data_IF_419649713593
#
_entry.id   IF_419649713593
#
_cell.length_a   1.000
_cell.length_b   1.000
_cell.length_c   1.000
_cell.angle_alpha   90.00
_cell.angle_beta   90.00
_cell.angle_gamma   90.00
#
_symmetry.space_group_name_H-M   'P 1'
#
loop_
_entity.id
_entity.type
_entity.pdbx_description
1 polymer ?
#
# COMPACT_ATOMS: atom_id res chain seq x y z
N UNK A 1 34.03 41.31 -22.71
CA UNK A 1 34.34 40.22 -23.12
C UNK A 1 33.09 39.33 -22.70
N UNK A 2 32.18 38.88 -23.71
CA UNK A 2 31.14 37.93 -23.75
C UNK A 2 29.64 38.62 -22.97
N UNK A 3 28.30 38.19 -23.58
CA UNK A 3 27.58 38.64 -23.27
C UNK A 3 26.64 37.86 -22.83
N UNK A 4 25.76 38.08 -21.81
CA UNK A 4 24.34 37.89 -21.61
C UNK A 4 23.57 37.24 -22.87
N UNK A 5 22.32 36.09 -22.98
CA UNK A 5 21.47 36.24 -23.94
C UNK A 5 20.65 34.99 -23.14
N UNK A 6 19.62 35.12 -22.46
CA UNK A 6 18.06 34.59 -22.08
C UNK A 6 17.31 35.07 -23.43
N UNK A 7 17.20 34.47 -24.14
CA UNK A 7 16.44 34.31 -25.50
C UNK A 7 15.24 33.72 -25.42
N UNK A 8 14.08 34.13 -25.02
CA UNK A 8 13.03 33.74 -24.98
C UNK A 8 12.23 33.97 -26.64
N UNK A 9 12.34 32.81 -27.53
CA UNK A 9 11.41 32.85 -28.55
C UNK A 9 10.41 31.86 -28.49
N UNK A 10 9.08 32.29 -28.89
CA UNK A 10 8.03 31.74 -29.29
C UNK A 10 8.01 32.70 -31.12
N UNK A 11 7.55 31.50 -31.60
CA UNK A 11 6.83 31.56 -32.77
C UNK A 11 6.71 30.30 -33.68
N UNK A 12 5.19 29.95 -34.09
CA UNK A 12 4.74 28.88 -34.85
C UNK A 12 5.80 28.50 -36.32
N UNK A 13 5.40 27.20 -36.45
CA UNK A 13 5.10 26.83 -37.78
C UNK A 13 5.45 25.89 -37.95
N UNK A 14 4.24 24.77 -38.63
CA UNK A 14 4.45 23.53 -39.15
C UNK A 14 4.57 22.20 -38.87
N UNK A 15 3.67 21.49 -38.12
CA UNK A 15 3.32 20.28 -38.79
C UNK A 15 3.81 19.36 -38.25
N UNK A 16 3.68 19.08 -36.93
CA UNK A 16 3.75 17.82 -36.73
C UNK A 16 3.21 17.50 -35.16
N UNK A 17 1.78 16.81 -35.42
CA UNK A 17 1.45 16.70 -34.22
C UNK A 17 2.33 15.32 -33.34
N UNK A 18 2.59 15.80 -32.15
CA UNK A 18 3.16 14.78 -31.39
C UNK A 18 1.74 14.44 -31.03
N UNK A 19 1.34 12.82 -30.98
CA UNK A 19 -0.07 12.49 -29.65
C UNK A 19 0.92 12.41 -28.64
N UNK A 20 0.35 13.39 -27.50
CA UNK A 20 0.45 13.37 -26.07
C UNK A 20 -0.01 12.14 -25.76
N UNK A 21 0.35 11.53 -24.98
CA UNK A 21 -1.00 10.43 -23.99
C UNK A 21 -2.18 10.92 -23.96
N UNK A 22 -3.34 10.31 -23.72
CA UNK A 22 -4.87 10.48 -23.67
C UNK A 22 -4.79 10.92 -21.84
N UNK A 23 -3.63 10.74 -21.36
CA UNK A 23 -3.59 11.17 -19.69
C UNK A 23 -3.13 12.43 -19.25
N UNK A 24 -2.73 13.65 -20.35
CA UNK A 24 -1.32 14.20 -20.00
C UNK A 24 -2.46 15.61 -19.15
N UNK A 25 -1.99 16.00 -17.97
CA UNK A 25 -2.79 17.02 -17.36
C UNK A 25 -1.68 18.19 -17.71
N UNK A 26 -2.35 19.21 -18.38
CA UNK A 26 -1.77 20.86 -18.41
C UNK A 26 -2.16 21.89 -17.35
N UNK A 27 -0.98 22.24 -16.72
CA UNK A 27 -1.13 23.01 -15.47
C UNK A 27 -1.20 24.63 -16.35
N UNK A 28 -1.44 25.81 -15.51
CA UNK A 28 -1.56 26.40 -16.60
C UNK A 28 -1.56 27.67 -15.18
N UNK A 29 -0.50 28.39 -14.82
CA UNK A 29 -0.61 29.44 -13.61
C UNK A 29 -0.33 31.18 -14.23
N UNK A 30 -1.24 31.98 -14.32
CA UNK A 30 -1.76 33.03 -14.42
C UNK A 30 -1.24 33.86 -13.31
N UNK A 31 -0.62 35.27 -13.85
CA UNK A 31 0.59 36.41 -13.26
C UNK A 31 -0.57 36.94 -11.70
N UNK A 32 -1.87 36.37 -11.53
CA UNK A 32 -2.95 36.25 -10.09
C UNK A 32 -2.67 35.25 -9.57
N UNK A 33 -1.89 34.25 -9.46
CA UNK A 33 -2.19 33.16 -8.90
C UNK A 33 -3.79 32.02 -9.08
N UNK A 34 -4.30 32.49 -10.51
CA UNK A 34 -4.93 31.80 -11.25
C UNK A 34 -4.77 30.46 -11.70
N UNK A 35 -4.85 29.46 -11.08
CA UNK A 35 -4.36 28.27 -11.57
C UNK A 35 -5.53 27.17 -12.51
N UNK A 36 -5.59 27.52 -13.56
CA UNK A 36 -6.24 26.81 -14.59
C UNK A 36 -5.66 25.19 -14.87
N UNK A 37 -6.44 24.34 -14.41
CA UNK A 37 -6.48 22.86 -14.34
C UNK A 37 -7.24 21.83 -15.85
N UNK A 38 -6.55 21.81 -16.69
CA UNK A 38 -7.24 21.21 -18.32
C UNK A 38 -7.39 19.75 -18.00
N UNK A 39 -8.50 18.73 -17.84
CA UNK A 39 -8.12 17.66 -18.06
C UNK A 39 -8.47 17.36 -19.35
N UNK A 40 -7.55 16.86 -20.22
CA UNK A 40 -8.28 16.54 -21.13
C UNK A 40 -9.23 15.12 -22.06
N UNK A 41 -9.95 14.83 -21.32
CA UNK A 41 -11.17 13.92 -21.23
C UNK A 41 -12.90 15.25 -21.03
N UNK A 42 -12.21 15.65 -20.47
CA UNK A 42 -13.34 16.73 -20.09
C UNK A 42 -13.67 17.69 -20.97
N UNK A 43 -14.91 17.73 -21.79
CA UNK A 43 -15.34 19.28 -22.60
C UNK A 43 -15.67 20.49 -21.33
N UNK A 44 -15.65 20.62 -20.36
CA UNK A 44 -15.98 21.35 -19.34
C UNK A 44 -14.87 22.10 -18.39
N UNK A 45 -14.12 23.29 -18.85
CA UNK A 45 -13.25 24.10 -18.19
C UNK A 45 -13.78 24.57 -16.83
N UNK A 46 -13.94 24.11 -15.77
CA UNK A 46 -14.20 24.45 -14.84
C UNK A 46 -13.06 26.01 -14.47
N UNK A 47 -13.43 27.44 -14.34
CA UNK A 47 -13.09 28.66 -13.76
C UNK A 47 -13.29 28.96 -12.40
N UNK A 48 -12.48 28.46 -11.01
CA UNK A 48 -12.99 28.76 -10.06
C UNK A 48 -12.44 30.79 -9.56
N UNK A 49 -13.75 31.40 -9.85
CA UNK A 49 -13.29 32.27 -9.25
C UNK A 49 -13.63 32.73 -7.59
N UNK A 50 -12.45 33.11 -7.05
CA UNK A 50 -12.77 33.27 -5.58
C UNK A 50 -13.08 35.21 -5.40
N UNK A 51 -13.86 34.77 -4.69
CA UNK A 51 -15.12 36.16 -4.24
C UNK A 51 -14.14 37.16 -3.57
N UNK A 52 -13.60 38.06 -4.41
CA UNK A 52 -13.30 39.79 -3.43
C UNK A 52 -13.96 40.57 -2.96
N UNK A 53 -14.54 40.37 -1.37
CA UNK A 53 -14.73 42.00 -0.80
C UNK A 53 -14.11 41.84 0.39
N UNK A 54 -12.65 42.54 0.53
CA UNK A 54 -12.44 43.61 1.90
C UNK A 54 -11.11 44.43 0.99
N UNK A 55 -11.69 45.84 1.33
CA UNK A 55 -10.88 46.65 1.51
C UNK A 55 -9.49 46.47 1.63
N UNK A 56 -8.52 46.96 0.80
CA UNK A 56 -7.31 47.74 1.11
C UNK A 56 -6.93 48.21 2.45
N UNK A 57 -6.03 47.18 3.06
CA UNK A 57 -4.85 48.52 4.25
C UNK A 57 -3.68 47.98 4.33
N UNK A 58 -2.94 48.61 3.61
CA UNK A 58 -0.96 48.73 3.72
C UNK A 58 -0.75 47.26 4.46
N UNK A 59 0.87 47.27 3.33
CA UNK A 59 1.74 46.30 3.51
C UNK A 59 2.45 46.29 4.56
N UNK A 60 2.90 44.78 5.37
CA UNK A 60 4.21 44.28 5.57
C UNK A 60 3.99 42.69 5.74
N UNK A 61 5.58 42.09 5.29
CA UNK A 61 6.09 40.74 5.70
C UNK A 61 5.25 39.76 5.59
N UNK A 62 4.45 39.07 4.40
CA UNK A 62 3.80 38.07 3.96
C UNK A 62 3.93 37.20 2.29
N UNK A 63 5.39 37.02 2.71
CA UNK A 63 5.67 36.08 0.79
C UNK A 63 6.34 34.51 1.15
N UNK A 64 6.29 34.64 2.45
CA UNK A 64 6.91 33.06 2.38
C UNK A 64 5.25 32.07 2.72
N UNK A 65 4.80 32.88 3.85
CA UNK A 65 3.43 31.70 4.30
C UNK A 65 2.48 31.49 3.09
N UNK A 66 1.98 32.09 2.32
CA UNK A 66 1.32 31.79 0.80
C UNK A 66 1.63 31.06 0.10
N UNK A 67 3.11 30.60 -0.26
CA UNK A 67 3.90 29.86 -1.33
C UNK A 67 3.89 28.24 -0.37
N UNK A 68 4.01 28.16 0.83
CA UNK A 68 4.42 27.44 1.26
C UNK A 68 2.51 26.69 1.22
N UNK A 69 1.56 27.46 1.55
CA UNK A 69 0.81 26.87 1.82
C UNK A 69 0.13 26.45 0.23
N UNK A 70 0.29 27.17 -0.61
CA UNK A 70 -0.14 26.80 -1.98
C UNK A 70 0.69 25.53 -2.08
N UNK A 71 1.95 25.28 -1.90
CA UNK A 71 2.73 24.08 -2.40
C UNK A 71 2.20 22.51 -1.15
N UNK A 72 1.37 23.06 -0.20
CA UNK A 72 0.96 22.17 0.85
C UNK A 72 -0.44 21.72 0.30
N UNK A 73 -1.42 22.71 -0.38
CA UNK A 73 -2.69 22.17 -0.72
C UNK A 73 -2.30 21.84 -1.96
N UNK A 74 -1.50 22.13 -3.51
CA UNK A 74 -1.46 20.85 -4.49
C UNK A 74 -0.38 19.56 -3.98
N UNK A 75 0.32 19.58 -2.55
CA UNK A 75 0.61 18.38 -2.59
C UNK A 75 -0.41 17.50 -2.09
N UNK A 76 -1.58 17.70 -1.22
CA UNK A 76 -2.64 17.14 -0.55
C UNK A 76 -3.77 16.93 -1.83
N UNK A 77 -3.75 17.38 -2.88
CA UNK A 77 -4.66 17.06 -4.37
C UNK A 77 -3.85 15.78 -4.99
N UNK A 78 -2.32 15.44 -4.69
CA UNK A 78 -1.38 14.60 -5.15
C UNK A 78 -1.53 13.35 -4.33
N UNK A 79 -2.50 13.53 -2.71
CA UNK A 79 -2.08 12.36 -1.91
C UNK A 79 -3.64 11.70 -1.51
N UNK A 80 -4.00 10.21 -1.49
CA UNK A 80 -4.88 9.50 -1.42
C UNK A 80 -5.61 9.89 -0.40
N UNK A 81 -6.87 9.83 -0.56
CA UNK A 81 -7.88 10.29 0.53
C UNK A 81 -7.27 9.51 2.22
N UNK A 82 -6.75 8.34 1.86
CA UNK A 82 -6.61 7.42 2.94
C UNK A 82 -5.13 8.14 3.57
N UNK A 83 -4.80 8.63 2.63
CA UNK A 83 -4.00 9.41 3.47
C UNK A 83 -3.19 10.41 3.96
N UNK A 84 -4.74 11.12 4.06
CA UNK A 84 -4.98 12.07 4.58
C UNK A 84 -5.65 12.03 6.01
N UNK A 85 -5.96 13.12 7.04
CA UNK A 85 -6.53 13.24 8.28
C UNK A 85 -6.61 11.67 8.63
N UNK A 86 -5.63 10.93 8.96
CA UNK A 86 -5.19 9.64 9.88
C UNK A 86 -5.78 10.22 10.83
N UNK A 87 -7.06 9.30 11.82
CA UNK A 87 -7.71 9.34 13.03
C UNK A 87 -6.34 8.89 13.90
N UNK A 88 -5.90 9.48 15.02
CA UNK A 88 -5.23 9.50 16.27
C UNK A 88 -5.89 8.91 17.89
N UNK A 89 -5.43 7.26 17.61
CA UNK A 89 -5.87 7.13 18.98
C UNK A 89 -5.23 7.51 20.16
N UNK A 90 -5.74 7.86 21.24
CA UNK A 90 -5.21 8.18 22.46
C UNK A 90 -4.88 6.73 23.69
N UNK A 91 -5.36 5.72 23.13
CA UNK A 91 -4.47 4.36 23.71
C UNK A 91 -3.61 4.59 22.94
N UNK A 92 -2.46 3.63 23.65
CA UNK A 92 -1.08 2.72 23.44
C UNK A 92 -1.12 1.80 23.44
N UNK A 93 -0.55 1.11 22.05
CA UNK A 93 -0.69 -0.06 22.53
C UNK A 93 0.80 -1.03 22.64
N UNK A 94 1.56 -0.35 23.66
CA UNK A 94 2.81 -0.67 24.41
C UNK A 94 3.38 -1.98 24.17
N UNK A 95 2.51 -2.98 24.18
CA UNK A 95 2.43 -4.25 23.54
C UNK A 95 2.90 -4.72 22.40
N UNK A 96 1.89 -4.41 21.53
CA UNK A 96 1.93 -4.48 20.27
C UNK A 96 3.14 -3.87 19.30
N UNK A 97 3.93 -5.07 18.64
CA UNK A 97 4.83 -4.56 17.61
C UNK A 97 4.74 -4.59 16.40
N UNK A 98 5.12 -4.47 15.29
CA UNK A 98 4.82 -4.34 13.77
C UNK A 98 6.26 -4.60 13.06
N UNK A 99 6.36 -5.54 12.03
CA UNK A 99 6.91 -5.16 11.11
C UNK A 99 6.40 -5.47 9.95
N UNK A 100 6.61 -4.28 9.00
CA UNK A 100 6.10 -3.79 7.80
C UNK A 100 7.31 -3.86 6.12
N UNK A 101 7.03 -5.02 5.26
CA UNK A 101 8.24 -4.81 4.31
C UNK A 101 7.53 -4.46 3.35
N UNK A 102 7.55 -3.51 2.45
CA UNK A 102 7.13 -3.17 1.31
C UNK A 102 8.19 -3.06 0.25
N UNK A 103 7.94 -3.83 -0.45
CA UNK A 103 9.10 -3.78 -1.84
C UNK A 103 8.82 -3.37 -2.97
N UNK A 104 8.59 -2.21 -3.90
CA UNK A 104 8.60 -2.25 -5.13
C UNK A 104 9.46 -2.09 -6.27
N UNK A 105 10.77 -1.77 -5.73
CA UNK A 105 11.56 -1.81 -6.73
C UNK A 105 12.55 -3.03 -6.61
N UNK A 106 12.19 -3.92 -7.78
CA UNK A 106 12.91 -4.94 -7.71
C UNK A 106 14.13 -5.26 -8.90
N UNK A 107 15.49 -5.55 -8.50
CA UNK A 107 16.53 -5.11 -9.43
C UNK A 107 16.52 -6.54 -10.81
N UNK A 108 15.60 -7.40 -10.58
CA UNK A 108 15.69 -8.41 -11.55
C UNK A 108 14.17 -8.75 -11.68
N UNK A 109 13.14 -8.19 -10.98
CA UNK A 109 11.73 -8.53 -11.56
C UNK A 109 10.94 -7.15 -11.96
N UNK A 110 9.68 -7.38 -12.37
CA UNK A 110 9.17 -6.09 -12.50
C UNK A 110 8.43 -5.30 -11.21
N UNK A 111 8.13 -4.05 -11.19
CA UNK A 111 8.29 -3.30 -10.09
C UNK A 111 6.48 -3.51 -9.63
N UNK A 112 6.29 -3.16 -8.62
CA UNK A 112 5.20 -3.23 -7.77
C UNK A 112 4.53 -2.05 -7.56
N UNK A 113 3.63 -1.32 -8.14
CA UNK A 113 3.28 -0.13 -8.28
C UNK A 113 2.80 -0.07 -6.79
N UNK A 114 3.18 1.22 -5.91
CA UNK A 114 2.43 1.48 -5.00
C UNK A 114 2.81 1.09 -3.86
N UNK A 115 3.95 -0.22 -3.48
CA UNK A 115 4.17 -1.22 -2.04
C UNK A 115 4.97 -0.22 -1.59
N UNK A 116 5.26 0.67 -1.88
CA UNK A 116 6.55 1.32 -0.90
C UNK A 116 5.41 2.66 -0.37
N UNK A 117 4.36 3.16 -1.02
CA UNK A 117 3.48 3.58 -0.89
C UNK A 117 2.24 3.30 0.47
N UNK A 118 1.97 1.70 0.19
CA UNK A 118 1.20 1.03 0.88
C UNK A 118 2.07 0.36 2.10
N UNK A 119 2.99 0.43 2.51
CA UNK A 119 3.75 0.23 3.77
C UNK A 119 4.02 1.21 4.37
N UNK A 120 4.26 2.61 3.52
CA UNK A 120 4.46 4.04 4.62
C UNK A 120 3.03 4.90 4.80
N UNK A 121 2.32 4.40 4.32
CA UNK A 121 0.71 4.94 4.79
C UNK A 121 0.28 4.00 5.60
N UNK A 122 0.24 2.42 5.72
CA UNK A 122 0.19 1.38 7.23
C UNK A 122 0.79 1.70 8.22
N UNK A 123 2.18 2.04 7.83
CA UNK A 123 2.63 2.65 8.89
C UNK A 123 2.27 3.45 10.10
N UNK A 124 2.09 4.77 9.46
CA UNK A 124 1.38 5.64 9.90
C UNK A 124 -0.23 5.89 10.25
N UNK A 125 -0.77 4.37 10.02
CA UNK A 125 -2.07 4.27 10.85
C UNK A 125 -1.54 3.32 11.74
N UNK A 126 -0.70 2.08 11.81
CA UNK A 126 -0.31 2.00 12.97
C UNK A 126 0.32 2.50 14.07
N UNK A 127 1.22 3.76 13.93
CA UNK A 127 1.43 4.73 14.95
C UNK A 127 0.21 5.44 15.38
N UNK A 128 -0.45 6.14 14.35
CA UNK A 128 -1.42 7.13 14.87
C UNK A 128 -2.75 6.61 14.73
N UNK A 129 -3.24 6.42 14.47
CA UNK A 129 -4.18 4.93 14.73
C UNK A 129 -4.65 4.19 15.92
N UNK A 130 -3.34 3.10 15.36
CA UNK A 130 -3.61 1.56 16.75
C UNK A 130 -2.98 2.38 17.38
N UNK A 131 -2.00 3.43 17.53
CA UNK A 131 -1.46 4.19 18.72
C UNK A 131 0.18 2.86 19.50
N UNK A 132 0.60 2.07 18.22
CA UNK A 132 1.68 1.44 18.03
C UNK A 132 2.88 2.58 18.56
N UNK A 133 3.97 2.46 19.78
CA UNK A 133 5.08 3.14 19.55
C UNK A 133 5.76 3.15 18.82
N UNK A 134 6.32 3.96 18.33
CA UNK A 134 7.31 4.16 16.88
C UNK A 134 8.46 3.15 16.96
N UNK A 135 8.93 3.13 18.74
CA UNK A 135 9.50 1.92 18.90
C UNK A 135 9.34 0.33 19.01
N UNK A 136 8.49 0.14 18.92
CA UNK A 136 7.64 -1.34 18.47
C UNK A 136 7.76 -1.35 17.30
N UNK A 137 7.76 -0.23 15.95
CA UNK A 137 7.27 -0.76 14.68
C UNK A 137 8.82 -0.76 13.86
N UNK A 138 9.19 -1.67 13.02
CA UNK A 138 10.40 -1.48 11.91
C UNK A 138 9.45 -1.76 10.47
N UNK A 139 9.71 -0.94 10.02
CA UNK A 139 9.38 -0.77 8.48
C UNK A 139 10.97 -0.97 7.55
N UNK A 140 10.85 -2.14 6.49
CA UNK A 140 11.84 -2.34 5.44
C UNK A 140 10.99 -1.62 4.19
N UNK A 141 11.75 -0.75 3.29
CA UNK A 141 11.69 -0.43 2.19
C UNK A 141 12.70 -1.34 1.02
N UNK A 142 12.31 -1.96 0.06
CA UNK A 142 12.71 -2.39 -1.20
C UNK A 142 13.64 -3.49 -0.37
N UNK A 143 13.43 -4.35 0.38
CA UNK A 143 13.79 -5.45 1.38
C UNK A 143 14.68 -6.62 0.85
N UNK A 144 16.04 -6.80 0.96
CA UNK A 144 16.11 -7.39 0.69
C UNK A 144 16.25 -9.59 1.90
N UNK A 145 16.86 -10.10 1.17
CA UNK A 145 16.33 -11.24 2.25
C UNK A 145 17.03 -10.94 3.06
N UNK A 146 18.03 -10.72 3.10
CA UNK A 146 18.68 -9.82 4.58
C UNK A 146 17.91 -9.08 5.44
N UNK A 147 17.46 -8.37 4.76
CA UNK A 147 16.81 -7.41 5.71
C UNK A 147 15.34 -8.51 6.46
N UNK A 148 14.60 -9.36 5.64
CA UNK A 148 13.77 -9.83 5.94
C UNK A 148 14.29 -10.86 7.12
N UNK A 149 14.69 -11.64 6.72
CA UNK A 149 15.67 -12.61 8.00
C UNK A 149 15.76 -11.90 9.21
N UNK A 150 16.84 -10.75 9.18
CA UNK A 150 17.15 -9.89 10.26
C UNK A 150 15.85 -9.41 11.11
N UNK A 151 14.69 -8.94 10.11
CA UNK A 151 13.26 -8.75 10.95
C UNK A 151 12.47 -9.41 11.84
N UNK A 152 12.35 -11.26 11.21
CA UNK A 152 12.11 -11.93 11.66
C UNK A 152 12.64 -12.07 13.27
N UNK A 153 14.54 -12.22 13.14
CA UNK A 153 14.56 -12.39 14.24
C UNK A 153 14.68 -11.60 15.18
N UNK A 154 14.55 -10.47 14.61
CA UNK A 154 14.11 -8.97 15.47
C UNK A 154 12.52 -9.28 16.29
N UNK A 155 11.79 -9.74 15.79
CA UNK A 155 10.70 -10.62 16.30
C UNK A 155 10.73 -11.45 17.42
N UNK A 156 11.19 -12.52 17.06
CA UNK A 156 11.82 -13.45 17.83
C UNK A 156 12.56 -13.20 19.17
N UNK A 157 13.86 -11.98 18.97
CA UNK A 157 13.99 -11.76 20.54
C UNK A 157 13.21 -10.57 21.18
N UNK A 158 12.20 -10.11 20.63
CA UNK A 158 10.98 -8.64 21.16
C UNK A 158 9.52 -10.36 21.84
N UNK A 159 9.26 -11.26 21.42
CA UNK A 159 9.03 -12.59 21.76
C UNK A 159 9.78 -13.43 22.79
N UNK A 160 10.85 -13.58 22.80
CA UNK A 160 11.51 -13.87 24.18
C UNK A 160 11.93 -13.09 25.23
N UNK A 161 11.44 -11.75 25.18
CA UNK A 161 11.28 -10.73 26.23
C UNK A 161 10.12 -10.35 26.67
N UNK A 162 8.92 -10.11 25.37
CA UNK A 162 7.96 -10.16 26.25
C UNK A 162 6.23 -11.25 26.53
N UNK A 163 6.92 -12.72 25.68
CA UNK A 163 6.42 -13.76 25.88
C UNK A 163 4.93 -13.91 25.62
N UNK A 164 3.97 -14.73 26.37
CA UNK A 164 2.83 -14.71 25.60
C UNK A 164 1.82 -13.09 25.61
N UNK A 165 2.57 -11.93 26.52
CA UNK A 165 1.87 -10.71 26.83
C UNK A 165 1.86 -10.05 25.11
N UNK A 166 3.53 -10.14 23.98
CA UNK A 166 2.78 -9.73 23.07
C UNK A 166 1.86 -9.88 21.75
N UNK A 167 1.56 -8.55 20.97
CA UNK A 167 0.98 -8.89 20.10
C UNK A 167 1.49 -8.04 18.84
N UNK A 168 1.77 -9.02 17.57
CA UNK A 168 2.46 -9.27 16.45
C UNK A 168 1.55 -8.60 15.46
N UNK A 169 1.69 -7.67 14.31
CA UNK A 169 1.57 -7.64 13.06
C UNK A 169 2.54 -7.56 11.95
N UNK A 170 2.76 -8.56 11.09
CA UNK A 170 3.51 -8.38 10.06
C UNK A 170 2.84 -7.86 8.59
N UNK A 171 3.11 -6.57 8.19
CA UNK A 171 2.63 -6.16 7.16
C UNK A 171 3.71 -6.99 5.81
N UNK A 172 2.85 -6.95 4.51
CA UNK A 172 3.87 -7.61 3.05
C UNK A 172 3.28 -6.80 2.30
N UNK A 173 3.97 -5.72 1.19
CA UNK A 173 3.26 -5.50 0.07
C UNK A 173 4.52 -6.09 -1.02
N UNK A 174 4.14 -6.82 -2.22
CA UNK A 174 5.00 -6.38 -3.19
C UNK A 174 4.78 -8.08 -3.76
N UNK A 175 5.62 -8.70 -4.45
CA UNK A 175 5.97 -10.00 -5.29
C UNK A 175 5.41 -10.95 -4.35
N UNK A 176 4.79 -12.25 -4.38
CA UNK A 176 4.71 -13.30 -4.23
C UNK A 176 5.24 -14.47 -5.31
N UNK A 177 5.67 -15.43 -5.14
CA UNK A 177 6.37 -16.77 -6.17
C UNK A 177 5.65 -17.97 -5.59
N UNK A 178 4.59 -18.55 -6.15
CA UNK A 178 3.84 -20.01 -6.08
C UNK A 178 5.17 -20.74 -5.88
N UNK A 179 5.21 -22.19 -5.60
CA UNK A 179 6.04 -23.28 -5.97
C UNK A 179 5.03 -24.29 -6.18
N UNK A 180 4.53 -24.68 -7.41
CA UNK A 180 3.69 -25.57 -7.80
C UNK A 180 4.58 -27.10 -7.66
N UNK A 181 5.49 -27.29 -6.86
CA UNK A 181 6.16 -28.85 -7.28
C UNK A 181 5.87 -29.35 -5.87
N UNK A 182 5.83 -28.13 -4.46
CA UNK A 182 5.74 -28.70 -3.11
C UNK A 182 4.60 -28.20 -2.52
N UNK A 183 3.63 -27.25 -3.11
CA UNK A 183 2.28 -26.52 -2.94
C UNK A 183 2.65 -25.38 -1.91
N UNK A 184 4.27 -25.39 -1.81
CA UNK A 184 3.98 -24.01 -0.71
C UNK A 184 4.26 -22.46 -2.22
N UNK A 185 4.54 -21.48 -1.14
CA UNK A 185 4.63 -19.84 -1.75
C UNK A 185 5.86 -19.33 -1.11
N UNK A 186 6.34 -18.21 -1.86
CA UNK A 186 7.09 -17.56 -1.18
C UNK A 186 6.88 -15.96 -0.97
N UNK A 187 7.23 -15.18 -0.32
CA UNK A 187 7.39 -13.84 -0.63
C UNK A 187 8.98 -13.50 -1.39
N UNK A 188 8.85 -12.41 -2.49
CA UNK A 188 9.92 -12.32 -2.95
C UNK A 188 10.79 -11.06 -2.31
N UNK A 189 11.57 -11.04 -1.63
CA UNK A 189 12.56 -10.30 -1.94
C UNK A 189 12.91 -9.07 -3.18
N UNK A 190 13.21 -7.67 -2.65
CA UNK A 190 13.56 -7.27 -4.04
C UNK A 190 15.26 -7.37 -4.72
N UNK A 191 15.89 -8.36 -3.83
CA UNK A 191 17.25 -9.17 -5.03
C UNK A 191 16.74 -10.12 -5.28
N UNK A 192 15.42 -11.19 -5.12
CA UNK A 192 14.99 -12.22 -5.43
C UNK A 192 14.81 -12.12 -7.16
N UNK A 193 14.89 -13.41 -7.53
CA UNK A 193 14.50 -14.04 -9.06
C UNK A 193 13.50 -15.02 -8.89
N UNK A 194 12.14 -14.90 -9.33
CA UNK A 194 11.16 -15.17 -9.65
C UNK A 194 10.79 -16.57 -9.94
N UNK A 195 12.13 -17.09 -10.68
CA UNK A 195 12.75 -18.42 -11.18
C UNK A 195 13.57 -19.22 -10.70
N UNK A 196 14.28 -18.39 -9.56
CA UNK A 196 15.22 -19.41 -8.39
C UNK A 196 14.52 -18.92 -6.55
N UNK A 197 13.98 -20.16 -6.34
CA UNK A 197 12.65 -20.62 -5.10
C UNK A 197 13.88 -19.84 -3.89
N UNK A 198 15.30 -20.90 -3.67
CA UNK A 198 16.17 -20.59 -2.89
C UNK A 198 16.39 -18.69 -2.60
N UNK A 199 15.96 -17.57 -3.58
CA UNK A 199 16.03 -16.38 -3.84
C UNK A 199 14.96 -15.86 -2.63
N UNK A 200 13.85 -16.74 -2.47
CA UNK A 200 12.36 -16.22 -1.97
C UNK A 200 12.35 -16.45 -0.58
N UNK A 201 11.61 -15.75 0.44
CA UNK A 201 11.40 -15.97 1.83
C UNK A 201 10.14 -17.38 1.62
N UNK A 202 10.41 -18.27 1.92
CA UNK A 202 9.13 -19.62 2.26
C UNK A 202 8.02 -19.26 3.05
N UNK A 203 6.54 -19.29 2.45
CA UNK A 203 5.72 -18.97 3.54
C UNK A 203 4.94 -19.99 4.59
N UNK A 204 5.87 -21.29 4.03
CA UNK A 204 5.76 -22.50 5.61
C UNK A 204 6.70 -21.79 6.55
N UNK A 205 8.06 -21.64 5.76
CA UNK A 205 9.22 -21.23 6.95
C UNK A 205 8.30 -19.90 7.82
N UNK A 206 8.10 -18.64 7.47
CA UNK A 206 7.28 -17.40 7.55
C UNK A 206 6.02 -18.50 8.92
N UNK A 207 5.26 -19.17 8.50
CA UNK A 207 3.92 -19.19 9.47
C UNK A 207 4.63 -19.98 10.92
N UNK A 208 5.94 -20.97 10.27
CA UNK A 208 6.46 -21.82 11.46
C UNK A 208 7.27 -20.68 12.68
N UNK A 209 8.39 -19.92 11.97
CA UNK A 209 8.68 -18.82 12.58
C UNK A 209 7.79 -17.73 13.75
N UNK A 210 6.37 -17.55 12.87
CA UNK A 210 5.60 -17.04 13.49
C UNK A 210 4.91 -17.23 14.97
N UNK A 211 4.46 -18.71 14.10
CA UNK A 211 4.19 -19.59 15.29
C UNK A 211 5.25 -19.67 16.56
N UNK A 212 6.52 -19.99 16.17
CA UNK A 212 7.21 -19.77 17.31
C UNK A 212 7.41 -19.03 18.29
N UNK A 213 6.84 -17.82 18.16
CA UNK A 213 6.71 -16.65 18.81
C UNK A 213 5.81 -16.84 19.78
N UNK A 214 4.82 -17.97 19.65
CA UNK A 214 3.68 -17.92 20.99
C UNK A 214 3.45 -16.50 21.89
N UNK A 215 3.04 -16.20 20.57
CA UNK A 215 2.51 -14.42 21.24
C UNK A 215 0.90 -14.66 21.43
N UNK A 216 0.16 -13.36 22.19
CA UNK A 216 -1.27 -13.50 22.32
C UNK A 216 -1.81 -13.33 20.68
N UNK A 217 -1.40 -12.56 19.54
CA UNK A 217 -1.91 -12.91 18.63
C UNK A 217 -1.08 -12.66 17.41
N UNK A 218 -0.71 -12.96 16.77
CA UNK A 218 -0.30 -12.62 15.47
C UNK A 218 -0.88 -12.25 14.31
N UNK A 219 -1.04 -10.70 13.52
CA UNK A 219 -1.59 -10.81 12.66
C UNK A 219 -1.10 -10.27 11.24
N UNK A 220 -1.60 -11.02 10.24
CA UNK A 220 -0.72 -10.72 8.91
C UNK A 220 -1.24 -10.62 8.30
N UNK A 221 -0.89 -9.74 7.46
CA UNK A 221 -1.68 -8.57 6.15
C UNK A 221 -1.00 -8.52 5.36
N UNK A 222 -1.12 -9.27 3.95
CA UNK A 222 -0.48 -9.57 2.38
C UNK A 222 -1.19 -8.84 1.54
N UNK A 223 -0.43 -7.75 0.82
CA UNK A 223 -0.76 -7.28 -0.50
C UNK A 223 0.03 -7.54 -1.04
N UNK A 224 -0.01 -8.87 -1.58
CA UNK A 224 0.79 -10.11 -2.64
C UNK A 224 -0.40 -10.41 -3.65
N UNK A 225 0.27 -11.47 -4.66
CA UNK A 225 0.16 -12.39 -5.60
C UNK A 225 0.65 -13.17 -5.41
N UNK A 226 -0.15 -14.85 -4.94
CA UNK A 226 0.57 -16.09 -4.82
C UNK A 226 0.21 -16.83 -6.06
N UNK A 227 -0.38 -16.62 -7.15
CA UNK A 227 -0.80 -16.94 -8.02
C UNK A 227 0.10 -17.12 -9.82
N UNK A 228 1.00 -16.82 -9.32
CA UNK A 228 2.19 -16.89 -10.79
C UNK A 228 1.63 -16.26 -11.75
N UNK A 229 1.07 -15.46 -11.83
CA UNK A 229 0.57 -14.53 -12.98
C UNK A 229 1.10 -13.15 -12.55
N UNK A 230 2.04 -13.36 -14.14
CA UNK A 230 2.83 -11.60 -13.82
C UNK A 230 2.23 -10.07 -13.65
N UNK A 231 2.05 -9.60 -13.58
CA UNK A 231 1.57 -8.16 -13.73
C UNK A 231 1.88 -7.44 -14.73
N UNK A 232 1.15 -7.46 -15.67
CA UNK A 232 1.22 -6.63 -16.81
C UNK A 232 0.24 -7.73 -18.42
N UNK A 233 0.46 -6.40 -19.32
CA UNK A 233 0.15 -7.44 -20.64
C UNK A 233 0.79 -7.90 -21.16
N UNK A 234 1.75 -9.06 -20.73
CA UNK A 234 2.93 -9.91 -21.19
C UNK A 234 3.50 -11.17 -20.40
N UNK A 235 2.65 -12.12 -20.84
CA UNK A 235 2.08 -13.23 -21.79
C UNK A 235 1.33 -13.60 -21.21
N UNK A 236 0.30 -13.76 -22.36
CA UNK A 236 -0.67 -15.03 -22.48
C UNK A 236 0.37 -16.52 -22.28
N UNK A 237 -0.24 -17.42 -21.83
CA UNK A 237 0.14 -18.77 -21.68
C UNK A 237 1.66 -19.29 -20.76
N UNK A 238 1.38 -20.15 -19.74
CA UNK A 238 1.72 -21.37 -20.21
C UNK A 238 0.52 -22.36 -20.25
N UNK A 239 0.96 -23.17 -21.18
CA UNK A 239 0.62 -24.51 -21.93
C UNK A 239 -0.86 -24.89 -21.27
N UNK A 240 -1.77 -25.60 -22.46
CA UNK A 240 -2.46 -26.65 -21.48
C UNK A 240 -2.29 -27.70 -20.84
N UNK A 241 -2.70 -27.18 -19.22
CA UNK A 241 -2.11 -27.71 -18.03
C UNK A 241 -2.73 -27.65 -16.97
N UNK A 242 -3.70 -28.23 -16.14
CA UNK A 242 -4.77 -27.94 -15.15
C UNK A 242 -3.90 -26.87 -13.96
N UNK A 243 -4.73 -26.15 -14.06
CA UNK A 243 -4.54 -24.51 -13.27
C UNK A 243 -4.57 -25.14 -12.21
N UNK A 244 -3.50 -26.28 -11.64
CA UNK A 244 -3.45 -27.04 -10.24
C UNK A 244 -2.78 -26.18 -8.98
N UNK A 245 -3.92 -25.73 -8.02
CA UNK A 245 -3.65 -24.70 -7.40
C UNK A 245 -2.90 -25.11 -6.46
N UNK A 246 -1.59 -24.36 -5.83
CA UNK A 246 -0.81 -24.53 -4.65
C UNK A 246 -1.48 -24.55 -3.79
N UNK A 247 -1.28 -25.42 -2.87
CA UNK A 247 -2.47 -25.97 -1.42
C UNK A 247 -2.06 -24.28 -0.53
N UNK A 248 -3.00 -23.86 -0.05
CA UNK A 248 -2.41 -22.41 0.52
C UNK A 248 -1.91 -22.86 2.10
N UNK A 249 -0.95 -22.38 2.52
CA UNK A 249 -0.36 -23.17 3.37
C UNK A 249 -1.08 -22.26 4.77
N UNK A 250 -1.13 -23.46 5.37
CA UNK A 250 -2.15 -22.81 6.57
C UNK A 250 -1.81 -22.15 7.30
N UNK A 251 -2.08 -21.07 8.60
CA UNK A 251 -1.35 -20.50 9.07
C UNK A 251 -1.45 -21.37 10.60
N UNK A 252 -0.75 -21.10 11.49
CA UNK A 252 -0.33 -22.05 12.50
C UNK A 252 -0.07 -21.18 13.90
N UNK A 253 -0.95 -21.73 15.24
CA UNK A 253 -0.90 -21.03 16.68
C UNK A 253 -1.87 -20.23 16.47
N UNK A 254 -1.56 -18.92 17.17
CA UNK A 254 -2.46 -18.14 17.36
C UNK A 254 -2.64 -16.71 16.28
N UNK A 255 -2.61 -17.44 15.07
CA UNK A 255 -2.66 -16.50 13.89
C UNK A 255 -3.85 -16.31 13.46
N UNK A 256 -3.93 -14.61 12.78
CA UNK A 256 -4.46 -14.22 11.46
C UNK A 256 -3.77 -13.86 10.40
N UNK A 257 -4.55 -14.44 9.31
CA UNK A 257 -4.14 -14.04 8.10
C UNK A 257 -5.08 -13.28 7.13
N UNK A 258 -4.80 -12.20 6.30
CA UNK A 258 -5.45 -11.64 5.39
C UNK A 258 -4.79 -12.00 4.30
N UNK A 259 -5.07 -12.02 2.86
CA UNK A 259 -4.72 -11.92 1.77
C UNK A 259 -5.25 -11.32 0.41
N UNK A 260 -4.77 -10.47 -0.31
CA UNK A 260 -5.08 -9.34 -1.33
C UNK A 260 -6.00 -9.85 -2.33
N UNK A 261 -5.55 -11.39 -2.45
CA UNK A 261 -6.20 -12.48 -3.46
C UNK A 261 -6.53 -13.77 -3.34
N UNK A 262 -7.55 -14.33 -3.84
CA UNK A 262 -7.41 -16.11 -3.84
C UNK A 262 -7.10 -17.16 -5.04
N UNK A 263 -6.14 -17.88 -4.93
CA UNK A 263 -6.16 -18.84 -6.09
C UNK A 263 -5.06 -18.22 -7.01
N UNK A 264 -5.41 -18.77 -7.92
CA UNK A 264 -4.92 -17.68 -9.38
C UNK A 264 -5.22 -16.48 -9.80
N UNK A 265 -6.06 -15.39 -8.67
CA UNK A 265 -6.37 -14.04 -8.90
C UNK A 265 -5.07 -13.83 -8.41
N UNK A 266 -4.90 -12.18 -9.04
CA UNK A 266 -3.53 -11.16 -9.05
C UNK A 266 -4.34 -10.00 -8.08
N UNK A 267 -3.56 -9.22 -7.57
CA UNK A 267 -3.31 -8.48 -6.09
C UNK A 267 -3.59 -7.29 -7.15
N UNK A 268 -4.20 -6.15 -8.00
CA UNK A 268 -4.03 -5.01 -8.41
C UNK A 268 -3.51 -3.88 -7.81
N UNK A 269 -3.06 -2.78 -8.22
CA UNK A 269 -2.95 -1.22 -8.07
C UNK A 269 -4.63 -0.81 -8.64
N UNK A 270 -4.52 0.36 -7.47
CA UNK A 270 -5.48 0.80 -7.47
C UNK A 270 -5.07 2.74 -8.13
N UNK A 271 -5.00 2.60 -9.08
CA UNK A 271 -4.01 3.48 -9.72
C UNK A 271 -4.64 5.11 -9.68
N UNK A 272 -5.81 5.54 -9.52
CA UNK A 272 -6.42 6.46 -9.15
C UNK A 272 -6.04 6.79 -7.55
N UNK A 273 -5.87 5.70 -6.49
CA UNK A 273 -5.59 6.02 -5.16
C UNK A 273 -4.21 6.06 -4.91
N UNK A 274 -3.46 5.62 -5.98
CA UNK A 274 -1.58 5.34 -5.38
C UNK A 274 -1.51 4.25 -4.63
N UNK A 275 -3.04 3.50 -4.60
CA UNK A 275 -1.84 1.99 -3.62
C UNK A 275 -2.52 0.95 -4.01
N UNK A 276 -2.46 0.02 -3.49
CA UNK A 276 -3.29 -1.33 -3.92
C UNK A 276 -4.10 -1.31 -3.46
N UNK A 277 -5.09 -2.49 -4.05
CA UNK A 277 -6.38 -2.31 -3.78
C UNK A 277 -6.94 -2.47 -2.37
N UNK A 278 -6.08 -3.35 -2.15
CA UNK A 278 -6.18 -4.59 -0.52
C UNK A 278 -6.17 -3.58 0.40
N UNK A 279 -4.74 -2.42 0.13
CA UNK A 279 -4.20 -1.87 1.48
C UNK A 279 -5.34 -0.72 1.47
N UNK A 280 -5.34 -0.01 0.02
CA UNK A 280 -6.43 1.15 -0.01
C UNK A 280 -7.71 1.22 1.02
N UNK A 281 -8.47 0.13 0.79
CA UNK A 281 -9.94 -0.84 1.98
C UNK A 281 -10.06 -1.01 2.71
N UNK A 282 -8.59 -1.80 3.34
CA UNK A 282 -8.05 -2.11 4.33
C UNK A 282 -7.95 -0.28 5.23
N UNK A 283 -7.16 0.37 4.55
CA UNK A 283 -6.85 1.79 5.36
C UNK A 283 -8.10 2.52 5.29
N UNK A 284 -8.99 2.64 4.27
CA UNK A 284 -10.16 3.51 4.45
C UNK A 284 -11.49 3.14 5.57
N UNK A 285 -11.36 1.16 5.69
CA UNK A 285 -12.35 1.31 6.55
C UNK A 285 -11.55 1.57 8.25
N UNK A 286 -10.17 1.49 8.39
CA UNK A 286 -9.59 2.10 9.72
C UNK A 286 -9.79 3.76 9.76
N UNK A 287 -9.67 4.19 8.86
CA UNK A 287 -9.94 5.95 8.63
C UNK A 287 -11.38 6.01 9.08
N UNK A 288 -12.46 5.34 8.48
CA UNK A 288 -14.07 5.42 8.55
C UNK A 288 -13.93 5.29 9.84
N UNK A 289 -14.12 3.84 10.58
CA UNK A 289 -14.45 3.29 11.88
C UNK A 289 -13.41 4.00 13.05
N UNK A 290 -12.50 4.77 12.62
CA UNK A 290 -11.70 5.52 13.69
C UNK A 290 -10.90 4.43 14.59
N UNK A 291 -10.58 3.50 13.67
CA UNK A 291 -10.01 2.04 14.61
C UNK A 291 -11.21 1.35 15.07
N UNK A 292 -12.38 1.69 15.29
CA UNK A 292 -13.52 0.75 15.80
C UNK A 292 -14.04 -0.61 15.18
N UNK A 293 -13.29 -0.89 14.20
CA UNK A 293 -13.98 -2.02 13.58
C UNK A 293 -13.28 -3.53 14.12
N UNK A 294 -14.00 -4.73 14.53
CA UNK A 294 -13.47 -5.95 14.53
C UNK A 294 -12.81 -6.09 13.00
N UNK A 295 -12.33 -7.66 13.44
CA UNK A 295 -11.76 -8.37 12.36
C UNK A 295 -12.85 -8.56 11.43
N UNK A 296 -13.80 -9.65 11.35
CA UNK A 296 -14.81 -9.61 10.89
C UNK A 296 -15.46 -8.55 10.07
N UNK A 297 -16.06 -7.33 10.81
CA UNK A 297 -16.06 -6.52 10.05
C UNK A 297 -15.22 -5.67 9.02
N UNK A 298 -14.45 -5.71 9.10
CA UNK A 298 -13.01 -4.88 8.69
C UNK A 298 -12.58 -6.26 7.26
N UNK A 299 -12.76 -7.19 6.98
CA UNK A 299 -12.35 -8.24 6.02
C UNK A 299 -13.86 -8.44 5.54
N UNK A 300 -14.98 -7.94 5.89
CA UNK A 300 -16.25 -8.38 4.87
C UNK A 300 -15.88 -6.90 4.01
N UNK A 301 -15.91 -5.93 5.07
CA UNK A 301 -15.54 -4.46 4.26
C UNK A 301 -14.55 -4.73 2.90
N UNK A 302 -13.33 -4.78 3.20
CA UNK A 302 -12.49 -5.10 2.67
C UNK A 302 -12.89 -6.35 0.86
N UNK A 303 -12.90 -7.46 1.54
CA UNK A 303 -13.31 -8.59 0.87
C UNK A 303 -14.54 -7.77 -0.73
N UNK A 304 -15.46 -7.26 0.14
CA UNK A 304 -16.71 -6.72 -1.05
C UNK A 304 -16.35 -5.80 -1.51
N UNK A 305 -15.74 -4.59 -1.05
CA UNK A 305 -14.70 -3.19 -1.65
C UNK A 305 -14.02 -3.92 -2.59
N UNK A 306 -13.07 -4.74 -2.75
CA UNK A 306 -11.63 -5.31 -3.32
C UNK A 306 -12.30 -5.62 -4.89
N UNK A 307 -13.40 -6.96 -4.18
CA UNK A 307 -14.31 -7.58 -5.34
C UNK A 307 -14.83 -6.68 -6.48
N UNK A 308 -15.72 -5.64 -5.69
CA UNK A 308 -16.54 -4.90 -6.89
C UNK A 308 -15.50 -3.73 -7.81
N UNK A 309 -14.85 -2.96 -6.64
CA UNK A 309 -14.02 -2.40 -7.55
C UNK A 309 -12.88 -2.57 -8.64
N UNK A 310 -12.39 -3.78 -8.43
CA UNK A 310 -11.59 -4.98 -9.21
C UNK A 310 -11.96 -4.60 -10.25
N UNK A 311 -13.16 -5.92 -10.54
CA UNK A 311 -14.11 -6.36 -11.84
C UNK A 311 -14.30 -4.70 -12.61
N UNK A 312 -14.75 -3.73 -11.89
CA UNK A 312 -14.94 -1.96 -12.14
C UNK A 312 -13.71 -1.27 -12.69
N UNK A 313 -12.61 -1.33 -12.44
CA UNK A 313 -11.59 -0.82 -12.74
C UNK A 313 -10.36 -1.21 -13.26
N UNK A 314 -10.46 -2.93 -13.28
CA UNK A 314 -9.32 -3.84 -13.62
C UNK A 314 -9.48 -4.92 -14.61
N UNK A 315 -11.25 -4.84 -14.98
CA UNK A 315 -12.10 -5.79 -15.47
C UNK A 315 -11.74 -7.44 -14.87
N UNK A 316 -10.90 -7.57 -14.41
CA UNK A 316 -10.58 -8.86 -13.23
C UNK A 316 -10.70 -8.86 -11.96
N UNK A 317 -11.46 -10.18 -11.90
CA UNK A 317 -11.28 -10.66 -10.44
C UNK A 317 -9.95 -10.24 -9.37
N UNK A 318 -10.37 -9.70 -7.96
CA UNK A 318 -9.83 -10.16 -7.08
C UNK A 318 -10.72 -10.25 -5.65
N UNK A 319 -9.93 -11.03 -4.88
CA UNK A 319 -10.78 -11.76 -4.28
C UNK A 319 -9.92 -11.68 -2.50
N UNK A 320 -10.56 -11.12 -1.76
CA UNK A 320 -9.18 -11.14 -0.46
C UNK A 320 -9.94 -12.58 0.21
N UNK A 321 -8.76 -13.31 0.85
CA UNK A 321 -9.22 -14.13 2.03
C UNK A 321 -8.55 -14.13 3.55
N UNK A 322 -9.45 -14.79 3.78
CA UNK A 322 -8.87 -14.74 5.34
C UNK A 322 -8.50 -16.19 5.95
N UNK A 323 -7.52 -16.27 6.83
CA UNK A 323 -7.21 -17.67 6.94
C UNK A 323 -7.14 -17.46 8.82
N UNK A 324 -7.21 -18.17 9.45
CA UNK A 324 -7.30 -18.26 10.83
C UNK A 324 -6.70 -19.65 11.81
N UNK A 325 -5.86 -20.06 12.76
CA UNK A 325 -5.55 -20.94 13.50
C UNK A 325 -5.80 -20.61 14.86
N UNK A 326 -5.74 -22.05 15.33
CA UNK A 326 -5.63 -21.96 17.13
C UNK A 326 -6.71 -21.46 17.86
N UNK A 327 -6.77 -20.56 18.72
CA UNK A 327 -7.41 -20.02 19.72
C UNK A 327 -8.64 -19.32 18.94
N UNK A 328 -7.27 -18.01 18.04
CA UNK A 328 -8.52 -17.05 17.54
C UNK A 328 -9.56 -18.00 16.27
N UNK A 329 -9.53 -18.81 16.01
CA UNK A 329 -11.16 -19.46 14.90
C UNK A 329 -12.28 -19.38 16.10
N UNK A 330 -12.60 -19.09 16.68
CA UNK A 330 -13.70 -19.19 17.26
C UNK A 330 -13.71 -17.48 17.34
N UNK A 331 -13.16 -16.86 17.67
CA UNK A 331 -12.93 -15.47 18.79
C UNK A 331 -12.98 -14.08 17.30
N UNK A 332 -12.32 -14.43 16.25
CA UNK A 332 -11.62 -13.49 15.66
C UNK A 332 -12.29 -12.84 15.10
N UNK A 333 -13.52 -12.58 14.51
CA UNK A 333 -14.78 -12.00 14.11
C UNK A 333 -14.74 -10.68 15.14
N UNK A 334 -14.75 -11.34 16.50
CA UNK A 334 -14.88 -10.07 17.44
C UNK A 334 -13.57 -9.30 18.00
N UNK A 335 -12.62 -10.12 17.60
CA UNK A 335 -11.40 -9.12 18.19
C UNK A 335 -11.15 -7.46 17.38
N UNK A 336 -10.83 -6.84 17.70
CA UNK A 336 -10.18 -5.64 17.18
C UNK A 336 -8.66 -5.38 17.01
N UNK A 337 -7.94 -4.58 16.39
CA UNK A 337 -6.97 -3.99 15.97
C UNK A 337 -6.82 -3.40 16.73
N UNK A 338 -7.39 -2.56 17.46
CA UNK A 338 -7.36 -1.71 18.56
C UNK A 338 -8.04 -1.77 19.93
N UNK A 339 -7.19 -1.80 21.27
CA UNK A 339 -7.95 -2.20 22.57
C UNK A 339 -8.54 -1.57 23.03
N UNK A 340 -9.27 -0.33 22.53
CA UNK A 340 -9.83 1.02 22.75
C UNK A 340 -11.43 0.38 23.09
#
# INVERSE_FOLDING_TARGET
MKWKNIMMMVMMAAGCWFSLPVHSQRISVGKKGLVKVMRTDSTCAQEFVRDEHQSVATRKTAKAAGAAEGVNTLASYLKSDVDLNIPVSKVKQEKTFAVIIANENYQEEVNVEFALNDGMAFREYCVKLLGIPKSNLHIRKDATLNNMLAEINWMQNIAKAYGAEARFIFYYAGHGMPDESNGTSYLLPVDGKSNILATGYSMSRLYAELNGLNAACVTVLMDACFSGSKRGEGMLASARGVALKAKAEAPKGNMLVMTAAQGSETAYPYKEKKHGLFTYFLLKKLQESKGKVTYGALFDYVKTNVAQKSVVVNEKSQTPTVAVSGDLVSTWQSIRLTED
#
